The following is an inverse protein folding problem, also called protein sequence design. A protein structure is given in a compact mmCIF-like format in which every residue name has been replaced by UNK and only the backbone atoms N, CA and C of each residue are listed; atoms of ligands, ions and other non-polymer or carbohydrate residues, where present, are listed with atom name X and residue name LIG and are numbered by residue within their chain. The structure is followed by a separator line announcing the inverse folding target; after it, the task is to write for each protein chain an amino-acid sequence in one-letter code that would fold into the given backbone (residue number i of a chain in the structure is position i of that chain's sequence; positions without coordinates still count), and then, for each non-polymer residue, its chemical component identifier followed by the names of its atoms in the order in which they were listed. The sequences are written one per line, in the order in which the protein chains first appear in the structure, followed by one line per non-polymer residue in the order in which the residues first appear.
data_IF_015228333828
#
_entry.id   IF_015228333828
#
_cell.length_a   1.000
_cell.length_b   1.000
_cell.length_c   1.000
_cell.angle_alpha   90.00
_cell.angle_beta   90.00
_cell.angle_gamma   90.00
#
_symmetry.space_group_name_H-M   'P 1'
#
loop_
_entity.id
_entity.type
_entity.pdbx_description
1 polymer ?
#
# COMPACT_ATOMS: atom_id res chain seq x y z
N UNK A 1 5.92 35.47 -40.83
CA UNK A 1 6.94 34.56 -39.89
C UNK A 1 6.56 34.51 -38.56
N UNK A 2 6.34 33.53 -37.97
CA UNK A 2 5.80 33.21 -36.77
C UNK A 2 7.22 32.10 -36.05
N UNK A 3 8.21 32.84 -35.73
CA UNK A 3 8.85 31.86 -34.63
C UNK A 3 8.82 32.10 -33.38
N UNK A 4 7.76 31.02 -33.11
CA UNK A 4 7.36 31.00 -31.81
C UNK A 4 8.37 29.51 -31.59
N UNK A 5 9.49 30.25 -30.84
CA UNK A 5 10.74 29.67 -30.14
C UNK A 5 10.09 29.37 -29.11
N UNK A 6 9.74 28.28 -28.28
CA UNK A 6 10.27 27.85 -26.70
C UNK A 6 11.08 28.42 -26.08
N UNK A 7 12.58 28.98 -26.52
CA UNK A 7 13.56 29.25 -25.56
C UNK A 7 13.25 31.13 -25.76
N UNK A 8 12.08 31.75 -26.39
CA UNK A 8 11.96 32.88 -25.30
C UNK A 8 11.29 32.58 -24.48
N UNK A 9 10.76 31.61 -23.45
CA UNK A 9 9.85 32.11 -22.54
C UNK A 9 10.80 31.76 -21.55
N UNK A 10 11.04 32.86 -20.27
CA UNK A 10 11.22 33.14 -18.85
C UNK A 10 11.34 31.75 -17.83
N UNK A 11 12.49 31.62 -17.00
CA UNK A 11 12.54 30.44 -16.14
C UNK A 11 11.45 29.84 -15.41
N UNK A 12 10.93 31.41 -15.05
CA UNK A 12 9.60 30.84 -14.58
C UNK A 12 8.44 30.16 -14.79
N UNK A 13 8.49 30.63 -16.33
CA UNK A 13 7.61 29.49 -17.30
C UNK A 13 7.99 28.24 -17.57
N UNK A 14 8.70 27.90 -17.03
CA UNK A 14 9.79 26.38 -16.79
C UNK A 14 9.71 25.67 -15.77
N UNK A 15 9.53 26.49 -14.81
CA UNK A 15 9.20 25.69 -13.30
C UNK A 15 7.70 25.52 -13.23
N UNK A 16 6.81 26.29 -14.25
CA UNK A 16 5.70 26.39 -13.70
C UNK A 16 4.77 25.13 -14.70
N UNK A 17 5.81 24.40 -16.26
CA UNK A 17 5.87 23.21 -16.49
C UNK A 17 6.53 22.17 -15.59
N UNK A 18 7.57 22.67 -15.29
CA UNK A 18 8.35 21.32 -14.62
C UNK A 18 7.71 20.90 -13.21
N UNK A 19 6.38 21.94 -12.70
CA UNK A 19 5.73 21.05 -11.46
C UNK A 19 4.89 20.44 -12.24
N UNK A 20 4.04 20.23 -13.43
CA UNK A 20 3.70 18.71 -14.07
C UNK A 20 3.78 17.91 -14.69
N UNK A 21 5.10 17.84 -14.69
CA UNK A 21 6.29 16.53 -15.09
C UNK A 21 7.08 15.95 -14.06
N UNK A 22 7.20 14.99 -13.75
CA UNK A 22 8.29 14.01 -13.14
C UNK A 22 9.86 13.98 -13.43
N UNK A 23 10.59 14.03 -12.24
CA UNK A 23 12.06 14.63 -12.91
C UNK A 23 12.73 14.00 -13.18
N UNK A 24 12.18 11.88 -13.78
CA UNK A 24 12.72 11.56 -15.39
C UNK A 24 12.27 12.24 -16.38
N UNK A 25 10.90 12.34 -16.58
CA UNK A 25 10.48 13.36 -17.72
C UNK A 25 11.00 14.76 -17.73
N UNK A 26 11.22 15.27 -17.28
CA UNK A 26 12.21 16.83 -17.28
C UNK A 26 13.26 16.57 -17.76
N UNK A 27 14.20 15.46 -17.16
CA UNK A 27 15.17 14.93 -17.49
C UNK A 27 15.51 14.66 -19.20
N UNK A 28 14.78 13.66 -19.25
CA UNK A 28 14.43 13.61 -20.83
C UNK A 28 13.95 14.36 -21.94
N UNK A 29 13.02 14.99 -21.55
CA UNK A 29 12.81 16.07 -22.31
C UNK A 29 13.78 17.24 -22.68
N UNK A 30 14.75 17.55 -21.29
CA UNK A 30 15.21 19.09 -21.31
C UNK A 30 16.55 18.88 -21.17
N UNK A 31 17.48 17.82 -20.84
CA UNK A 31 18.60 17.56 -20.54
C UNK A 31 19.22 17.37 -21.81
N UNK A 32 20.47 17.76 -22.11
CA UNK A 32 21.16 18.22 -23.34
C UNK A 32 20.70 18.98 -24.20
N UNK A 33 19.94 19.79 -24.00
CA UNK A 33 19.26 20.78 -24.98
C UNK A 33 20.44 21.81 -25.29
N UNK A 34 20.84 22.69 -24.10
CA UNK A 34 21.19 23.91 -24.52
C UNK A 34 21.66 23.94 -22.62
N UNK A 35 22.86 24.98 -21.79
CA UNK A 35 23.66 25.38 -21.40
C UNK A 35 22.21 26.04 -20.04
N UNK A 36 21.16 26.91 -20.78
CA UNK A 36 20.48 27.25 -19.92
C UNK A 36 19.21 26.42 -19.27
N UNK A 37 19.16 24.97 -20.23
CA UNK A 37 17.73 24.14 -19.65
C UNK A 37 19.18 23.19 -18.60
N UNK A 38 19.76 23.19 -18.72
CA UNK A 38 21.02 22.30 -17.53
C UNK A 38 20.99 22.91 -16.20
N UNK A 39 21.19 24.34 -16.62
CA UNK A 39 21.01 25.56 -15.49
C UNK A 39 19.75 25.15 -14.80
N UNK A 40 18.75 25.33 -15.59
CA UNK A 40 17.16 25.24 -14.99
C UNK A 40 17.12 24.06 -13.94
N UNK A 41 17.39 22.70 -14.73
CA UNK A 41 17.19 21.42 -14.23
C UNK A 41 18.26 21.59 -12.95
N UNK A 42 19.32 21.81 -12.92
CA UNK A 42 20.75 21.75 -11.78
C UNK A 42 20.15 22.73 -10.50
N UNK A 43 19.07 23.90 -10.96
CA UNK A 43 19.22 24.82 -10.25
C UNK A 43 18.66 24.56 -8.45
N UNK A 44 19.26 24.69 -7.76
CA UNK A 44 18.39 24.13 -6.25
C UNK A 44 17.26 24.39 -5.86
N UNK A 45 16.48 25.37 -6.50
CA UNK A 45 15.23 25.70 -6.32
C UNK A 45 14.08 25.31 -6.64
N UNK A 46 14.66 23.75 -7.40
CA UNK A 46 13.21 22.69 -8.02
C UNK A 46 13.67 21.92 -7.32
N UNK A 47 12.45 21.17 -7.01
CA UNK A 47 12.36 19.83 -5.94
C UNK A 47 11.86 19.07 -6.58
N UNK A 48 12.21 17.53 -6.83
CA UNK A 48 11.95 16.41 -7.89
C UNK A 48 11.44 15.33 -6.67
N UNK A 49 9.99 15.25 -7.40
CA UNK A 49 9.86 13.80 -7.15
C UNK A 49 10.11 13.06 -8.95
N UNK A 50 10.68 12.02 -8.67
CA UNK A 50 10.90 11.46 -9.86
C UNK A 50 10.26 9.65 -9.67
N UNK A 51 9.75 9.32 -10.74
CA UNK A 51 9.20 7.91 -11.26
C UNK A 51 9.62 7.74 -12.47
N UNK A 52 10.54 6.21 -12.09
CA UNK A 52 10.92 5.83 -13.32
C UNK A 52 10.39 4.23 -13.41
N UNK A 53 9.82 4.01 -14.05
CA UNK A 53 9.59 2.20 -14.87
C UNK A 53 10.76 2.14 -15.56
N UNK A 54 11.12 0.66 -15.38
CA UNK A 54 13.17 0.63 -16.02
C UNK A 54 12.55 -0.77 -17.00
N UNK A 55 12.69 -0.44 -18.16
CA UNK A 55 12.97 -1.79 -18.67
C UNK A 55 14.71 -2.01 -19.20
N UNK A 56 14.48 -3.43 -19.72
CA UNK A 56 15.74 -4.13 -20.06
C UNK A 56 16.59 -2.95 -20.90
N UNK A 57 16.29 -2.27 -21.29
CA UNK A 57 16.73 -1.77 -23.07
C UNK A 57 16.95 0.00 -22.55
N UNK A 58 16.72 0.88 -21.69
CA UNK A 58 16.98 1.88 -21.48
C UNK A 58 18.42 2.75 -20.88
N UNK A 59 19.17 3.26 -21.24
CA UNK A 59 20.15 4.28 -20.51
C UNK A 59 19.80 4.17 -19.28
N UNK A 60 19.61 3.54 -18.29
CA UNK A 60 19.58 3.35 -16.79
C UNK A 60 20.64 4.27 -16.11
N UNK A 61 21.78 3.51 -16.38
CA UNK A 61 23.22 4.05 -16.23
C UNK A 61 23.21 5.42 -16.26
N UNK A 62 23.03 6.46 -17.31
CA UNK A 62 22.70 7.51 -17.53
C UNK A 62 21.99 8.28 -16.70
N UNK A 63 20.82 8.01 -16.30
CA UNK A 63 19.57 8.56 -15.79
C UNK A 63 20.35 8.56 -14.11
N UNK A 64 20.45 7.31 -13.42
CA UNK A 64 21.08 7.18 -11.91
C UNK A 64 22.37 8.15 -12.16
N UNK A 65 23.37 8.01 -12.70
CA UNK A 65 24.83 8.96 -12.63
C UNK A 65 24.49 10.56 -13.07
N UNK A 66 23.59 10.89 -14.04
CA UNK A 66 23.22 12.15 -14.24
C UNK A 66 21.94 12.88 -14.07
N UNK A 67 21.16 12.41 -13.48
CA UNK A 67 19.80 13.11 -12.69
C UNK A 67 19.54 12.64 -11.20
N UNK A 68 19.76 11.14 -10.93
CA UNK A 68 19.87 10.80 -9.35
C UNK A 68 21.03 11.33 -8.46
N UNK A 69 22.18 11.06 -9.16
CA UNK A 69 23.01 11.54 -8.55
C UNK A 69 23.87 12.87 -8.28
N UNK A 70 23.64 13.87 -9.47
CA UNK A 70 23.98 15.19 -9.54
C UNK A 70 22.50 15.56 -8.80
N UNK A 71 21.54 15.42 -8.86
CA UNK A 71 19.96 16.24 -7.90
C UNK A 71 20.06 15.69 -6.58
N UNK A 72 20.72 14.90 -6.33
CA UNK A 72 20.29 14.35 -4.89
C UNK A 72 20.28 14.99 -3.90
N UNK A 73 20.21 16.20 -3.42
CA UNK A 73 19.64 17.19 -2.63
C UNK A 73 18.48 17.60 -3.15
N UNK A 74 18.31 17.52 -4.36
CA UNK A 74 16.76 18.01 -4.78
C UNK A 74 15.45 16.92 -4.86
N UNK A 75 15.83 15.95 -5.05
CA UNK A 75 14.91 14.69 -4.82
C UNK A 75 14.46 14.13 -3.23
N UNK A 76 13.22 15.27 -3.24
CA UNK A 76 12.30 14.82 -2.29
C UNK A 76 11.37 13.13 -2.37
N UNK A 77 11.12 12.53 -3.06
CA UNK A 77 10.56 11.30 -3.65
C UNK A 77 10.84 10.58 -4.58
N UNK A 78 11.27 9.28 -4.42
CA UNK A 78 11.66 8.55 -5.45
C UNK A 78 11.04 7.48 -5.52
N UNK A 79 10.40 6.98 -6.84
CA UNK A 79 9.78 6.32 -7.24
C UNK A 79 10.76 4.97 -8.36
N UNK A 80 10.86 3.83 -8.13
CA UNK A 80 11.68 3.26 -8.93
C UNK A 80 11.04 1.62 -9.26
N UNK A 81 10.47 1.41 -9.88
CA UNK A 81 9.94 0.10 -10.12
C UNK A 81 10.37 -0.37 -11.70
N UNK A 82 10.91 -1.65 -11.24
CA UNK A 82 11.42 -2.54 -12.26
C UNK A 82 10.41 -3.66 -12.73
N UNK A 83 10.53 -3.69 -14.15
CA UNK A 83 9.66 -4.96 -14.66
C UNK A 83 10.15 -6.55 -14.91
N UNK A 84 11.60 -6.51 -14.88
CA UNK A 84 12.44 -8.06 -14.78
C UNK A 84 13.00 -7.77 -13.47
N UNK A 85 13.31 -8.71 -12.85
CA UNK A 85 14.37 -8.75 -11.70
C UNK A 85 15.83 -8.95 -12.52
N UNK A 86 16.32 -8.07 -12.45
CA UNK A 86 17.77 -7.43 -13.12
C UNK A 86 18.87 -7.55 -11.60
N UNK A 87 19.56 -8.65 -11.51
CA UNK A 87 20.28 -8.47 -10.72
C UNK A 87 21.57 -7.60 -10.03
N UNK A 88 21.61 -6.87 -11.37
CA UNK A 88 22.73 -5.55 -11.44
C UNK A 88 22.10 -4.35 -10.98
N UNK A 89 20.75 -4.21 -10.78
CA UNK A 89 20.51 -2.76 -10.88
C UNK A 89 20.26 -1.74 -9.52
N UNK A 90 19.72 -2.58 -8.55
CA UNK A 90 20.10 -2.05 -7.02
C UNK A 90 21.41 -2.00 -6.75
N UNK A 91 22.44 -2.86 -6.87
CA UNK A 91 23.56 -2.63 -6.65
C UNK A 91 24.67 -1.22 -7.12
N UNK A 92 23.57 -1.03 -8.03
CA UNK A 92 24.59 0.69 -8.58
C UNK A 92 23.71 1.58 -8.05
N UNK A 93 22.51 1.54 -7.51
CA UNK A 93 21.75 2.62 -6.80
C UNK A 93 22.03 3.37 -5.04
N UNK A 94 23.50 4.45 -5.09
CA UNK A 94 23.87 4.53 -4.12
C UNK A 94 22.82 5.44 -3.32
N UNK A 95 22.39 4.80 -2.52
CA UNK A 95 21.41 5.48 -1.19
C UNK A 95 22.28 5.55 -0.25
N UNK A 96 22.40 6.91 0.47
CA UNK A 96 23.25 7.33 1.37
C UNK A 96 22.80 9.01 2.05
N UNK A 97 23.51 9.45 3.24
CA UNK A 97 22.87 10.45 3.37
C UNK A 97 23.17 11.79 2.57
N UNK A 98 23.82 11.54 1.29
CA UNK A 98 23.64 12.47 0.28
C UNK A 98 22.09 13.44 0.14
N UNK A 99 20.95 12.18 -0.05
CA UNK A 99 20.04 12.42 -0.08
C UNK A 99 19.03 12.86 0.97
N UNK A 100 19.51 14.03 1.43
CA UNK A 100 19.17 14.59 2.84
C UNK A 100 17.39 15.05 2.54
N UNK A 101 17.13 15.74 1.91
CA UNK A 101 15.49 15.80 1.33
C UNK A 101 14.79 14.67 1.16
N UNK A 102 15.22 13.93 0.71
CA UNK A 102 14.60 12.31 0.58
C UNK A 102 13.36 11.72 1.67
N UNK A 103 12.24 11.87 1.31
CA UNK A 103 11.07 11.99 2.46
C UNK A 103 10.13 10.59 2.30
N UNK A 104 10.08 9.77 0.83
CA UNK A 104 9.61 9.07 0.15
C UNK A 104 10.25 7.95 -0.98
N UNK A 105 10.49 6.42 -0.42
CA UNK A 105 10.90 5.85 -1.29
C UNK A 105 9.95 4.62 -1.86
N UNK A 106 9.79 4.47 -2.75
CA UNK A 106 8.83 3.57 -3.30
C UNK A 106 9.71 2.70 -4.15
N UNK A 107 9.90 1.28 -3.83
CA UNK A 107 10.55 0.24 -4.68
C UNK A 107 9.69 -0.82 -4.88
N UNK A 108 9.62 -0.55 -6.46
CA UNK A 108 9.07 -2.31 -7.02
C UNK A 108 9.82 -3.14 -7.99
N UNK A 109 10.21 -3.97 -7.22
CA UNK A 109 11.35 -5.37 -8.26
C UNK A 109 12.56 -5.38 -7.48
N UNK A 110 12.23 -4.99 -6.25
CA UNK A 110 13.80 -4.95 -5.60
C UNK A 110 14.26 -6.80 -5.35
N UNK A 111 15.02 -6.89 -5.64
CA UNK A 111 15.76 -8.30 -5.12
C UNK A 111 15.75 -8.86 -4.03
N UNK A 112 15.39 -9.65 -3.56
CA UNK A 112 15.28 -10.47 -2.15
C UNK A 112 16.36 -10.34 -1.41
N UNK A 113 17.90 -10.27 -1.94
CA UNK A 113 18.86 -10.42 -1.82
C UNK A 113 19.85 -9.13 -1.14
N UNK A 114 19.27 -8.28 -1.87
CA UNK A 114 19.39 -6.78 -2.25
C UNK A 114 19.05 -5.99 -1.09
N UNK A 115 17.37 -6.00 -0.45
CA UNK A 115 16.56 -6.00 0.08
C UNK A 115 16.91 -5.24 1.23
N UNK A 116 18.01 -6.08 2.62
CA UNK A 116 18.42 -6.11 3.68
C UNK A 116 19.49 -4.96 3.42
N UNK A 117 20.86 -4.92 2.98
CA UNK A 117 21.69 -3.99 1.95
C UNK A 117 20.80 -2.87 1.95
N UNK A 118 19.88 -2.93 1.49
CA UNK A 118 19.34 -1.70 0.75
C UNK A 118 18.19 -0.83 2.34
N UNK A 119 17.98 -1.56 3.05
CA UNK A 119 17.05 -1.07 4.18
C UNK A 119 17.84 -0.49 5.10
N UNK A 120 19.30 -1.24 5.40
CA UNK A 120 20.50 -0.53 6.30
C UNK A 120 20.90 0.98 5.60
N UNK A 121 20.76 1.40 4.32
CA UNK A 121 21.40 2.36 4.02
C UNK A 121 20.17 3.48 4.35
N UNK A 122 18.95 3.60 4.40
CA UNK A 122 17.96 3.76 4.84
C UNK A 122 17.67 4.41 5.91
N UNK A 123 18.67 3.66 6.65
CA UNK A 123 18.79 4.36 8.49
C UNK A 123 18.98 5.64 8.58
N UNK A 124 19.68 6.19 7.66
CA UNK A 124 20.81 7.46 7.32
C UNK A 124 19.96 8.60 6.91
N UNK A 125 18.78 8.06 6.44
CA UNK A 125 18.14 9.52 6.06
C UNK A 125 17.33 9.79 6.63
N UNK A 126 17.78 11.56 7.42
CA UNK A 126 17.41 12.02 8.37
C UNK A 126 15.82 12.45 7.94
N UNK A 127 15.34 12.66 6.70
CA UNK A 127 13.77 12.80 6.87
C UNK A 127 12.58 11.83 6.00
N UNK A 128 13.46 10.58 5.54
CA UNK A 128 12.76 9.37 5.26
C UNK A 128 11.39 9.16 5.99
N UNK A 129 10.11 9.35 5.98
CA UNK A 129 8.81 9.15 6.35
C UNK A 129 8.16 8.18 5.64
N UNK A 130 8.02 7.54 4.75
CA UNK A 130 7.27 7.15 3.61
C UNK A 130 7.98 5.86 3.35
N UNK A 131 7.73 4.54 2.89
CA UNK A 131 8.67 3.81 2.73
C UNK A 131 7.41 2.65 1.71
N UNK A 132 7.74 2.72 1.00
CA UNK A 132 6.74 1.39 -0.19
C UNK A 132 8.15 0.32 -0.23
N UNK A 133 8.20 -0.98 -0.44
CA UNK A 133 8.68 -1.78 -1.19
C UNK A 133 7.47 -3.32 -1.62
N UNK A 134 7.73 -3.43 -2.90
CA UNK A 134 7.57 -4.47 -3.50
C UNK A 134 8.62 -5.17 -3.81
N UNK A 135 8.24 -6.49 -3.60
CA UNK A 135 9.74 -7.87 -4.86
C UNK A 135 8.94 -8.75 -5.87
N UNK A 136 9.88 -8.78 -6.26
CA UNK A 136 9.54 -10.51 -7.15
C UNK A 136 10.41 -11.14 -6.54
N UNK A 137 9.52 -12.15 -5.92
CA UNK A 137 10.30 -13.04 -5.02
C UNK A 137 9.69 -14.50 -5.52
N UNK A 138 10.76 -15.62 -6.03
CA UNK A 138 10.05 -16.70 -6.30
C UNK A 138 10.53 -18.02 -5.48
N UNK A 139 9.27 -18.16 -5.00
CA UNK A 139 10.12 -19.20 -3.63
C UNK A 139 11.20 -18.74 -2.62
N UNK A 140 10.72 -18.79 -1.19
CA UNK A 140 11.81 -19.28 -0.55
C UNK A 140 12.54 -18.47 0.60
N UNK A 141 11.77 -17.20 0.09
CA UNK A 141 12.31 -15.91 1.50
C UNK A 141 11.85 -16.67 2.94
N UNK A 142 13.15 -16.12 3.65
CA UNK A 142 12.53 -16.59 5.17
C UNK A 142 13.47 -15.31 5.77
N UNK A 143 13.58 -13.90 5.37
CA UNK A 143 14.22 -12.73 5.60
C UNK A 143 13.27 -11.87 6.06
N UNK A 144 11.78 -11.79 6.27
CA UNK A 144 10.90 -11.49 6.95
C UNK A 144 11.33 -11.03 8.52
N UNK A 145 11.68 -12.29 9.04
CA UNK A 145 12.53 -11.71 10.76
C UNK A 145 13.72 -11.02 10.71
N UNK A 146 14.06 -10.25 9.41
CA UNK A 146 15.74 -9.60 9.14
C UNK A 146 14.65 -8.15 8.90
N UNK A 147 14.11 -8.27 7.88
CA UNK A 147 13.20 -6.88 7.10
C UNK A 147 12.49 -5.96 8.24
N UNK A 148 11.63 -6.96 8.72
CA UNK A 148 10.35 -5.75 9.68
C UNK A 148 11.30 -5.14 11.06
N UNK A 149 12.43 -6.03 11.47
CA UNK A 149 13.13 -5.21 12.53
C UNK A 149 14.34 -4.07 12.10
N UNK A 150 14.41 -3.83 10.80
CA UNK A 150 15.53 -3.42 9.96
C UNK A 150 14.11 -1.85 9.85
N UNK A 151 13.02 -1.81 9.45
CA UNK A 151 11.89 -1.40 9.01
C UNK A 151 11.74 -0.64 10.70
N UNK A 152 11.72 -1.45 11.31
CA UNK A 152 11.23 -0.48 12.52
C UNK A 152 11.78 0.37 13.17
N UNK A 153 13.46 -0.15 13.26
CA UNK A 153 14.31 0.80 13.44
C UNK A 153 14.65 2.16 12.72
N UNK A 154 13.49 2.30 11.38
CA UNK A 154 13.80 3.89 10.97
C UNK A 154 13.01 4.71 11.56
N UNK A 155 14.08 5.80 11.94
CA UNK A 155 13.46 6.65 13.25
C UNK A 155 12.06 7.52 13.18
N UNK A 156 12.11 8.07 11.69
CA UNK A 156 10.78 9.11 11.00
C UNK A 156 10.29 8.16 10.17
N UNK A 157 10.26 7.14 10.22
CA UNK A 157 8.87 6.40 9.46
C UNK A 157 7.48 6.33 9.98
N UNK A 158 6.77 6.96 9.07
CA UNK A 158 5.25 6.95 9.45
C UNK A 158 4.20 6.23 8.50
N UNK A 159 4.83 6.04 7.16
CA UNK A 159 4.21 5.09 6.14
C UNK A 159 4.91 4.02 6.47
N UNK A 160 4.48 2.96 6.24
CA UNK A 160 5.55 1.78 5.67
C UNK A 160 4.28 0.79 4.64
N UNK A 161 4.85 0.97 3.75
CA UNK A 161 4.27 -0.31 3.17
C UNK A 161 5.20 -1.78 2.57
N UNK A 162 5.15 -2.93 2.84
CA UNK A 162 5.86 -4.30 2.32
C UNK A 162 4.88 -5.33 1.47
N UNK A 163 5.11 -5.42 0.69
CA UNK A 163 4.59 -6.71 -0.34
C UNK A 163 4.98 -7.61 -0.96
N UNK A 164 4.80 -8.58 -1.30
CA UNK A 164 5.50 -9.73 -2.11
C UNK A 164 4.43 -9.90 -3.25
N UNK A 165 5.05 -10.38 -4.75
CA UNK A 165 4.04 -10.58 -5.70
C UNK A 165 3.73 -11.99 -5.85
N UNK A 166 4.87 -12.59 -5.65
CA UNK A 166 4.18 -14.09 -5.30
C UNK A 166 4.99 -14.61 -3.74
N UNK A 167 4.06 -14.58 -2.80
CA UNK A 167 3.79 -14.64 -1.26
C UNK A 167 4.63 -15.97 -1.00
N UNK A 168 5.85 -15.37 -0.30
CA UNK A 168 6.32 -16.14 0.95
C UNK A 168 5.56 -17.16 1.69
N UNK A 169 4.99 -18.41 1.82
CA UNK A 169 4.54 -18.83 2.91
C UNK A 169 5.56 -19.31 4.27
N UNK A 170 6.04 -18.01 4.66
CA UNK A 170 7.23 -17.76 5.25
C UNK A 170 6.69 -17.49 7.08
N UNK A 171 6.93 -18.34 8.24
CA UNK A 171 6.96 -18.01 9.32
C UNK A 171 7.08 -16.62 10.03
N UNK A 172 6.94 -15.74 9.99
CA UNK A 172 7.40 -14.71 11.15
C UNK A 172 7.15 -14.53 12.13
N UNK A 173 8.42 -15.07 12.83
CA UNK A 173 9.02 -15.63 14.58
C UNK A 173 9.49 -14.18 14.82
N UNK A 174 9.01 -13.28 14.82
CA UNK A 174 9.62 -11.89 15.73
C UNK A 174 9.50 -12.28 17.09
N UNK A 175 10.15 -11.83 17.94
CA UNK A 175 9.69 -11.44 19.19
C UNK A 175 9.01 -10.55 19.95
N UNK A 176 7.86 -10.97 20.41
CA UNK A 176 6.81 -9.75 20.87
C UNK A 176 8.13 -8.97 21.82
N UNK A 177 8.13 -7.36 21.44
CA UNK A 177 8.47 -6.29 22.07
C UNK A 177 8.23 -6.26 23.57
N UNK A 178 9.22 -6.53 25.01
CA UNK A 178 8.66 -5.76 25.74
C UNK A 178 9.69 -4.53 25.88
N UNK A 179 10.14 -4.18 25.44
CA UNK A 179 10.92 -2.76 25.46
C UNK A 179 10.53 -1.37 24.88
N UNK A 180 10.91 -0.19 25.35
CA UNK A 180 10.59 0.53 24.76
C UNK A 180 10.56 1.62 23.53
N UNK A 181 11.80 0.46 22.64
CA UNK A 181 12.05 1.10 21.41
C UNK A 181 10.58 0.60 20.21
N UNK A 182 9.87 1.61 19.89
CA UNK A 182 9.03 1.44 19.49
C UNK A 182 9.04 2.01 18.23
N UNK A 183 8.14 1.41 16.74
CA UNK A 183 8.67 2.55 15.78
C UNK A 183 7.58 3.76 15.74
N UNK A 184 7.72 4.36 14.94
CA UNK A 184 7.14 5.33 14.44
C UNK A 184 5.51 5.44 13.59
N UNK A 185 5.78 4.33 12.94
CA UNK A 185 4.77 4.05 11.68
C UNK A 185 3.14 4.08 13.02
N UNK A 186 2.46 4.97 11.48
CA UNK A 186 1.06 5.27 12.04
C UNK A 186 0.48 4.75 10.74
N UNK A 187 1.13 4.14 9.49
CA UNK A 187 0.15 3.20 8.75
C UNK A 187 1.03 2.44 7.80
N UNK A 188 0.43 1.44 8.77
CA UNK A 188 1.11 -0.19 7.89
C UNK A 188 0.36 -0.92 6.92
N UNK A 189 0.80 -1.44 5.43
CA UNK A 189 0.02 -1.80 4.74
C UNK A 189 1.39 -2.90 4.70
N UNK A 190 0.80 -4.45 4.81
CA UNK A 190 0.89 -5.42 4.92
C UNK A 190 0.47 -6.46 3.26
N UNK A 191 1.25 -6.26 2.46
CA UNK A 191 0.81 -6.76 1.20
C UNK A 191 1.19 -7.85 1.02
N UNK A 192 0.98 -9.29 1.93
CA UNK A 192 1.00 -10.12 1.72
C UNK A 192 0.85 -11.19 2.57
N UNK A 193 0.66 -12.49 2.32
CA UNK A 193 -0.40 -13.23 3.55
C UNK A 193 0.22 -13.35 4.75
N UNK A 194 -0.48 -13.12 5.65
CA UNK A 194 -0.13 -13.18 7.04
C UNK A 194 -1.20 -13.89 8.00
N UNK A 195 -0.52 -14.77 9.01
CA UNK A 195 -1.69 -15.48 10.13
C UNK A 195 -1.97 -14.07 11.21
N UNK A 196 -3.04 -13.96 11.69
CA UNK A 196 -3.33 -13.32 13.41
C UNK A 196 -2.30 -13.09 14.13
N UNK A 197 -1.38 -14.62 14.35
CA UNK A 197 -0.62 -14.86 15.28
C UNK A 197 0.43 -13.44 14.79
N UNK A 198 0.58 -13.48 13.27
CA UNK A 198 1.75 -12.82 12.80
C UNK A 198 1.71 -11.31 12.71
N UNK A 199 0.27 -11.03 12.53
CA UNK A 199 -0.41 -9.60 12.97
C UNK A 199 0.31 -8.87 14.20
N UNK A 200 -0.33 -10.14 15.01
CA UNK A 200 -0.07 -9.62 16.67
C UNK A 200 1.52 -9.19 17.01
N UNK A 201 2.34 -10.38 16.13
CA UNK A 201 3.70 -9.65 16.54
C UNK A 201 4.09 -8.15 15.68
N UNK A 202 3.90 -8.26 14.73
CA UNK A 202 4.40 -7.42 13.34
C UNK A 202 3.42 -5.74 14.59
N UNK A 203 2.19 -5.46 15.05
CA UNK A 203 1.88 -4.57 15.31
C UNK A 203 2.43 -4.01 16.95
N UNK A 204 3.08 -5.19 17.62
CA UNK A 204 3.56 -5.17 18.84
C UNK A 204 4.78 -4.07 18.89
N UNK A 205 5.20 -3.84 17.42
CA UNK A 205 6.20 -2.65 17.35
C UNK A 205 5.59 -1.29 17.02
N UNK A 206 4.19 -1.33 16.41
CA UNK A 206 3.71 -0.01 16.24
C UNK A 206 2.42 0.21 16.92
N UNK A 207 2.98 0.98 18.17
CA UNK A 207 1.57 1.12 18.96
C UNK A 207 0.67 2.24 19.02
N UNK A 208 1.22 3.61 17.86
CA UNK A 208 0.95 4.30 17.30
C UNK A 208 0.23 4.17 15.83
N UNK A 209 -0.28 2.83 15.96
CA UNK A 209 -0.64 2.50 14.36
C UNK A 209 -2.14 3.62 14.38
N UNK A 210 -2.73 4.30 13.15
CA UNK A 210 -4.37 4.31 12.97
C UNK A 210 -4.73 3.75 11.84
N UNK A 211 -3.95 3.36 10.81
CA UNK A 211 -4.25 3.12 9.82
C UNK A 211 -3.17 1.79 9.44
N UNK A 212 -4.21 0.30 9.11
CA UNK A 212 -3.81 -1.07 8.90
C UNK A 212 -4.37 -1.52 7.68
N UNK A 213 -3.57 -1.98 6.72
CA UNK A 213 -3.95 -2.96 5.59
C UNK A 213 -3.35 -4.17 5.99
N UNK A 214 -3.96 -4.95 5.78
CA UNK A 214 -3.48 -6.70 5.67
C UNK A 214 -4.02 -7.99 4.79
N UNK A 215 -3.28 -8.49 4.34
CA UNK A 215 -4.14 -9.91 4.17
C UNK A 215 -3.95 -10.84 4.82
N UNK A 216 -4.79 -11.39 4.95
CA UNK A 216 -5.37 -12.27 5.69
C UNK A 216 -5.09 -13.88 5.34
N UNK A 217 -4.69 -14.85 5.95
CA UNK A 217 -4.03 -15.91 5.75
C UNK A 217 -4.68 -17.19 6.59
N UNK A 218 -5.10 -18.12 6.03
CA UNK A 218 -5.49 -19.22 7.14
C UNK A 218 -4.80 -19.70 8.17
N UNK A 219 -5.46 -19.31 9.03
CA UNK A 219 -4.78 -19.63 10.63
C UNK A 219 -5.91 -20.52 11.49
N UNK A 220 -4.80 -21.25 12.25
CA UNK A 220 -5.36 -22.92 12.69
C UNK A 220 -6.93 -22.24 13.74
N UNK A 221 -7.53 -22.53 13.32
CA UNK A 221 -9.66 -22.55 14.24
C UNK A 221 -9.65 -21.91 15.57
N UNK A 222 -8.31 -22.35 16.37
CA UNK A 222 -8.21 -22.07 17.66
C UNK A 222 -7.26 -21.15 18.14
N UNK A 223 -6.35 -20.17 17.06
CA UNK A 223 -5.67 -18.88 17.42
C UNK A 223 -6.55 -18.08 18.25
N UNK A 224 -6.34 -18.02 19.50
CA UNK A 224 -6.56 -16.65 20.57
C UNK A 224 -6.49 -15.48 20.15
N UNK A 225 -7.17 -14.43 19.66
CA UNK A 225 -6.79 -13.16 19.66
C UNK A 225 -6.01 -12.95 21.09
N UNK A 226 -5.20 -12.24 21.07
CA UNK A 226 -4.12 -11.53 22.10
C UNK A 226 -4.88 -10.14 22.46
N UNK A 227 -5.11 -9.73 24.00
CA UNK A 227 -5.50 -8.48 24.41
C UNK A 227 -4.27 -7.43 23.27
N UNK A 228 -2.87 -7.46 23.46
CA UNK A 228 -2.23 -6.59 22.73
C UNK A 228 -3.18 -6.57 21.43
N UNK A 229 -3.14 -7.13 20.29
CA UNK A 229 -3.91 -6.83 18.90
C UNK A 229 -5.40 -6.23 19.23
N UNK A 230 -6.03 -6.96 20.41
CA UNK A 230 -7.31 -5.94 20.68
C UNK A 230 -6.80 -4.54 20.89
N UNK A 231 -5.93 -4.17 21.69
CA UNK A 231 -5.60 -2.80 21.81
C UNK A 231 -5.44 -1.87 21.21
N UNK A 232 -4.62 -1.92 20.10
CA UNK A 232 -3.94 -1.74 18.83
C UNK A 232 -5.08 -1.45 17.80
N UNK A 233 -5.33 -2.82 17.94
CA UNK A 233 -7.15 -2.54 16.74
C UNK A 233 -7.89 -1.47 17.38
N UNK A 234 -8.41 -1.18 18.87
CA UNK A 234 -9.33 -0.44 18.88
C UNK A 234 -8.93 1.75 19.17
N UNK A 235 -7.43 1.32 18.26
CA UNK A 235 -7.27 2.93 18.26
C UNK A 235 -7.14 2.76 16.35
N UNK A 236 -7.14 1.62 16.17
CA UNK A 236 -7.63 2.27 14.39
C UNK A 236 -8.53 2.96 14.33
N UNK A 237 -8.13 4.12 13.13
CA UNK A 237 -9.38 4.54 12.54
C UNK A 237 -9.83 4.54 11.17
N UNK A 238 -8.79 3.68 10.41
CA UNK A 238 -8.83 2.55 9.10
C UNK A 238 -8.15 1.06 8.91
N UNK A 239 -9.40 0.71 8.71
CA UNK A 239 -8.51 -1.13 8.65
C UNK A 239 -8.94 -1.19 7.44
N UNK A 240 -8.34 -1.65 6.74
CA UNK A 240 -8.40 -2.86 5.33
C UNK A 240 -7.97 -4.16 5.39
N UNK A 241 -8.69 -4.76 4.92
CA UNK A 241 -8.35 -6.88 5.40
C UNK A 241 -8.86 -7.03 4.06
N UNK A 242 -7.90 -7.59 2.99
CA UNK A 242 -7.86 -8.94 2.23
C UNK A 242 -8.41 -10.19 3.00
N UNK A 243 -9.42 -10.89 2.69
CA UNK A 243 -9.80 -12.10 3.53
C UNK A 243 -10.01 -13.50 2.10
N UNK A 244 -9.03 -14.31 2.21
CA UNK A 244 -9.26 -15.32 1.54
C UNK A 244 -9.58 -16.96 2.30
N UNK A 245 -9.32 -16.96 3.34
CA UNK A 245 -10.36 -17.80 4.13
C UNK A 245 -11.14 -17.91 5.89
N UNK A 246 -10.72 -16.55 6.21
CA UNK A 246 -11.55 -16.16 6.99
C UNK A 246 -13.17 -16.38 7.21
N UNK A 247 -14.10 -16.79 7.51
CA UNK A 247 -15.40 -16.50 8.02
C UNK A 247 -15.96 -15.61 8.30
N UNK A 248 -17.06 -15.11 8.11
CA UNK A 248 -17.77 -14.27 8.42
C UNK A 248 -18.32 -13.87 10.01
N UNK A 249 -19.05 -15.60 10.80
CA UNK A 249 -18.39 -15.69 12.04
C UNK A 249 -17.44 -15.45 13.05
N UNK A 250 -16.20 -15.45 12.14
CA UNK A 250 -14.82 -15.01 13.03
C UNK A 250 -14.51 -13.70 12.61
N UNK A 251 -15.16 -13.10 11.66
CA UNK A 251 -14.53 -11.49 11.70
C UNK A 251 -15.76 -10.64 12.63
N UNK A 252 -16.98 -11.47 12.84
CA UNK A 252 -17.95 -11.00 13.11
C UNK A 252 -17.16 -11.08 14.73
N UNK A 253 -16.61 -11.82 15.33
CA UNK A 253 -16.47 -11.97 16.90
C UNK A 253 -15.38 -11.16 16.77
N UNK A 254 -14.36 -10.79 16.01
CA UNK A 254 -13.03 -10.03 16.01
C UNK A 254 -14.20 -8.62 16.50
N UNK A 255 -15.02 -8.53 15.55
CA UNK A 255 -15.37 -6.70 15.64
C UNK A 255 -16.39 -6.83 16.99
N UNK A 256 -16.95 -7.86 17.62
CA UNK A 256 -17.49 -7.84 18.81
C UNK A 256 -16.63 -7.64 20.31
N UNK A 257 -15.75 -8.34 19.53
CA UNK A 257 -14.68 -8.53 20.85
C UNK A 257 -13.56 -7.21 20.92
N UNK A 258 -13.55 -6.04 20.19
CA UNK A 258 -12.81 -5.18 19.60
C UNK A 258 -13.50 -3.86 20.02
N UNK A 259 -13.32 -2.99 20.66
CA UNK A 259 -13.93 -1.59 20.71
C UNK A 259 -13.42 -1.02 19.35
N UNK A 260 -13.93 -0.92 18.47
CA UNK A 260 -12.94 -0.37 16.97
C UNK A 260 -14.02 0.98 16.83
N UNK A 261 -12.96 1.86 16.55
CA UNK A 261 -13.55 2.98 16.33
C UNK A 261 -12.94 3.50 15.23
N UNK A 262 -13.19 2.71 14.31
CA UNK A 262 -13.19 2.60 13.12
C UNK A 262 -13.92 3.95 12.07
N UNK A 263 -13.37 5.17 11.48
CA UNK A 263 -13.82 5.75 10.41
C UNK A 263 -14.21 5.19 9.41
N UNK A 264 -13.40 4.12 8.63
CA UNK A 264 -13.20 3.20 7.40
C UNK A 264 -12.99 1.93 7.55
N UNK A 265 -13.83 1.11 6.62
CA UNK A 265 -13.64 0.01 7.10
C UNK A 265 -13.69 -0.76 5.38
N UNK A 266 -12.56 -1.57 4.92
CA UNK A 266 -12.72 -2.04 3.97
C UNK A 266 -12.10 -3.28 3.37
N UNK A 267 -12.88 -4.42 3.18
CA UNK A 267 -12.91 -5.54 3.40
C UNK A 267 -13.27 -6.20 1.39
N UNK A 268 -12.04 -6.97 1.08
CA UNK A 268 -11.95 -7.61 -0.35
C UNK A 268 -11.75 -9.13 -0.05
N UNK A 269 -13.28 -10.04 -0.01
CA UNK A 269 -13.29 -11.34 0.16
C UNK A 269 -13.13 -11.87 -0.68
N UNK A 270 -12.42 -13.44 -1.18
CA UNK A 270 -12.30 -13.98 -2.53
C UNK A 270 -12.12 -15.39 -1.52
N UNK A 271 -13.99 -15.83 -0.82
CA UNK A 271 -13.97 -16.84 -0.14
C UNK A 271 -15.87 -17.29 -0.32
N UNK A 272 -15.88 -18.45 0.02
CA UNK A 272 -17.39 -18.96 -0.90
C UNK A 272 -17.68 -18.81 0.53
N UNK A 273 -18.22 -18.09 1.17
CA UNK A 273 -18.84 -18.07 2.80
C UNK A 273 -19.69 -16.92 2.19
N UNK A 274 -21.17 -17.46 2.11
CA UNK A 274 -22.21 -16.32 1.64
C UNK A 274 -23.07 -15.44 2.93
N UNK A 275 -22.72 -16.10 3.89
CA UNK A 275 -22.62 -15.31 5.09
C UNK A 275 -22.30 -13.48 4.87
N UNK A 276 -21.44 -13.53 4.19
CA UNK A 276 -20.58 -12.21 3.98
C UNK A 276 -22.07 -11.35 2.99
N UNK A 277 -22.75 -11.87 2.51
CA UNK A 277 -23.82 -11.17 1.79
C UNK A 277 -25.08 -11.02 2.63
N UNK A 278 -25.20 -11.59 3.96
CA UNK A 278 -26.40 -11.09 4.31
C UNK A 278 -26.08 -9.26 5.20
N UNK A 279 -27.23 -9.25 4.38
CA UNK A 279 -27.30 -7.49 4.53
C UNK A 279 -27.82 -7.22 6.42
N UNK A 280 -28.68 -7.87 6.72
CA UNK A 280 -29.30 -7.70 8.21
C UNK A 280 -28.04 -7.72 9.56
N UNK A 281 -27.29 -8.99 9.14
CA UNK A 281 -25.95 -9.39 9.82
C UNK A 281 -25.14 -8.30 9.72
N UNK A 282 -24.97 -7.29 8.64
CA UNK A 282 -24.08 -6.09 8.49
C UNK A 282 -24.57 -5.00 9.20
N UNK A 283 -26.15 -4.75 8.89
CA UNK A 283 -26.90 -3.66 9.75
C UNK A 283 -26.69 -3.79 11.22
N UNK A 284 -26.96 -4.68 11.97
CA UNK A 284 -26.71 -4.70 13.46
C UNK A 284 -25.40 -4.73 13.55
N UNK A 285 -24.21 -5.46 13.15
CA UNK A 285 -22.91 -5.70 13.73
C UNK A 285 -22.79 -3.78 13.44
N UNK A 286 -22.83 -3.40 12.31
CA UNK A 286 -22.35 -1.63 12.02
C UNK A 286 -22.69 -0.99 12.82
N UNK A 287 -23.93 -1.06 13.39
CA UNK A 287 -25.33 -0.15 13.97
C UNK A 287 -24.67 -0.11 16.00
N UNK A 288 -24.04 -1.22 16.17
CA UNK A 288 -24.10 -1.75 17.31
C UNK A 288 -22.09 -1.69 17.67
N UNK A 289 -21.74 -1.89 16.57
CA UNK A 289 -20.11 -2.36 17.49
C UNK A 289 -19.15 -1.28 16.42
N UNK A 290 -19.26 -0.55 15.24
CA UNK A 290 -18.95 0.39 14.27
C UNK A 290 -19.54 1.52 13.87
N UNK A 291 -19.94 2.43 15.19
CA UNK A 291 -20.83 3.16 15.32
C UNK A 291 -20.46 4.73 14.06
N UNK A 292 -19.14 4.62 14.18
CA UNK A 292 -18.50 6.16 14.38
C UNK A 292 -17.59 5.43 12.85
N UNK A 293 -18.32 4.44 11.84
CA UNK A 293 -17.96 4.19 10.45
C UNK A 293 -18.78 4.88 9.42
N UNK A 294 -17.84 6.02 8.58
CA UNK A 294 -18.39 7.08 7.57
C UNK A 294 -17.97 6.17 6.48
N UNK A 295 -17.15 5.24 6.49
CA UNK A 295 -16.87 5.04 4.80
C UNK A 295 -16.98 3.19 5.42
N UNK A 296 -17.84 2.48 4.43
CA UNK A 296 -17.63 1.21 4.24
C UNK A 296 -17.47 0.61 2.40
N UNK A 297 -16.32 0.00 2.63
CA UNK A 297 -16.21 -0.80 1.32
C UNK A 297 -16.29 -2.12 1.41
N UNK A 298 -16.67 -2.82 0.73
CA UNK A 298 -16.97 -4.28 0.87
C UNK A 298 -16.97 -5.00 -0.68
N UNK A 299 -16.25 -5.75 -1.02
CA UNK A 299 -15.93 -6.31 -1.96
C UNK A 299 -16.52 -8.15 -1.72
N UNK A 300 -17.12 -8.64 -2.59
CA UNK A 300 -17.50 -9.96 -2.28
C UNK A 300 -17.20 -10.78 -3.62
N UNK A 301 -15.95 -11.45 -4.00
CA UNK A 301 -15.39 -12.39 -5.36
C UNK A 301 -15.97 -13.77 -5.40
N UNK A 302 -16.77 -13.87 -6.34
CA UNK A 302 -17.41 -15.30 -6.33
C UNK A 302 -17.06 -16.16 -7.80
N UNK A 303 -15.96 -17.05 -7.68
CA UNK A 303 -15.78 -17.94 -9.38
C UNK A 303 -16.86 -18.39 -9.31
N UNK A 304 -17.05 -18.04 -10.76
CA UNK A 304 -18.54 -18.97 -11.87
C UNK A 304 -17.98 -20.11 -12.05
N UNK A 305 -17.12 -20.72 -11.74
CA UNK A 305 -16.93 -22.34 -12.34
C UNK A 305 -18.07 -23.16 -11.09
N UNK A 306 -19.31 -23.66 -11.27
CA UNK A 306 -19.94 -24.74 -10.37
C UNK A 306 -21.82 -23.81 -10.82
N UNK A 307 -22.39 -25.20 -10.99
CA UNK A 307 -24.07 -24.64 -11.51
C UNK A 307 -24.60 -24.39 -9.52
N UNK A 308 -24.10 -24.80 -8.63
CA UNK A 308 -24.32 -24.17 -7.56
C UNK A 308 -24.91 -22.66 -7.09
N UNK A 309 -23.82 -21.83 -8.08
CA UNK A 309 -23.30 -20.28 -7.85
C UNK A 309 -24.42 -19.62 -8.50
N UNK A 310 -24.59 -19.82 -9.61
CA UNK A 310 -25.82 -19.25 -9.83
C UNK A 310 -27.24 -18.92 -8.96
N UNK A 311 -27.50 -19.54 -8.01
CA UNK A 311 -28.57 -19.44 -7.03
C UNK A 311 -28.51 -18.40 -6.21
N UNK A 312 -26.76 -18.04 -5.56
CA UNK A 312 -26.74 -16.76 -4.76
C UNK A 312 -26.90 -15.92 -5.54
N UNK A 313 -26.61 -15.73 -6.64
CA UNK A 313 -27.01 -14.25 -7.45
C UNK A 313 -28.14 -14.08 -7.28
N UNK A 314 -29.37 -15.22 -8.05
CA UNK A 314 -30.42 -15.21 -8.27
C UNK A 314 -31.72 -14.49 -6.81
N UNK A 315 -30.91 -15.05 -5.77
CA UNK A 315 -31.34 -14.84 -4.20
C UNK A 315 -31.23 -13.25 -3.69
N UNK A 316 -29.94 -12.73 -4.37
CA UNK A 316 -29.72 -11.53 -4.05
C UNK A 316 -30.37 -10.11 -4.92
N UNK A 317 -30.54 -10.64 -6.06
CA UNK A 317 -31.24 -9.94 -6.87
C UNK A 317 -32.81 -10.02 -6.49
N UNK A 318 -33.08 -10.98 -6.41
CA UNK A 318 -34.48 -11.22 -5.92
C UNK A 318 -35.13 -10.65 -4.42
N UNK A 319 -33.94 -10.68 -3.92
CA UNK A 319 -34.36 -9.99 -2.17
C UNK A 319 -33.83 -8.54 -1.87
N UNK A 320 -33.18 -7.39 -2.86
CA UNK A 320 -33.42 -6.09 -2.37
C UNK A 320 -32.39 -5.70 -1.18
N UNK A 321 -31.63 -7.06 -0.32
CA UNK A 321 -31.20 -6.80 0.76
C UNK A 321 -30.52 -5.77 1.22
N UNK A 322 -29.63 -5.25 0.59
CA UNK A 322 -28.96 -3.85 0.68
C UNK A 322 -29.76 -2.57 0.52
N UNK A 323 -31.12 -2.65 0.43
CA UNK A 323 -31.92 -1.74 0.20
C UNK A 323 -32.71 -0.92 1.31
N UNK A 324 -32.55 -1.24 2.24
CA UNK A 324 -32.90 -0.84 3.55
C UNK A 324 -32.74 0.69 3.93
N UNK A 325 -33.58 1.17 4.67
CA UNK A 325 -33.12 2.64 5.08
C UNK A 325 -31.71 3.07 5.85
N UNK A 326 -31.26 1.60 6.23
CA UNK A 326 -29.94 1.72 6.51
C UNK A 326 -29.06 2.01 5.66
N UNK A 327 -28.69 1.55 4.79
CA UNK A 327 -27.74 1.54 3.78
C UNK A 327 -28.21 2.81 2.79
N UNK A 328 -29.57 3.12 2.65
CA UNK A 328 -29.50 4.57 1.87
C UNK A 328 -29.64 5.72 2.75
N UNK A 329 -29.67 5.84 3.96
CA UNK A 329 -29.16 7.07 4.66
C UNK A 329 -27.86 7.05 4.39
N UNK A 330 -26.60 5.91 4.36
CA UNK A 330 -25.54 6.33 4.36
C UNK A 330 -25.15 6.34 3.14
N UNK A 331 -25.56 6.50 1.98
CA UNK A 331 -25.44 6.64 0.70
C UNK A 331 -24.41 5.66 0.18
N UNK A 332 -24.81 4.36 0.43
CA UNK A 332 -24.08 3.13 0.48
C UNK A 332 -24.77 2.26 -0.20
N UNK A 333 -24.28 2.12 -1.48
CA UNK A 333 -24.79 1.49 -2.58
C UNK A 333 -24.14 0.20 -2.90
N UNK A 334 -25.10 -1.08 -3.25
CA UNK A 334 -24.26 -2.50 -3.62
C UNK A 334 -24.52 -1.97 -5.38
N UNK A 335 -23.10 -2.74 -5.85
CA UNK A 335 -23.05 -2.49 -7.18
C UNK A 335 -22.63 -4.09 -7.67
N UNK A 336 -23.15 -4.58 -8.70
CA UNK A 336 -22.53 -6.02 -9.11
C UNK A 336 -22.29 -5.95 -10.50
N UNK A 337 -20.48 -6.45 -10.85
CA UNK A 337 -19.73 -6.72 -11.77
C UNK A 337 -19.83 -8.12 -12.13
N UNK A 338 -20.25 -8.41 -13.11
CA UNK A 338 -19.95 -9.53 -13.99
C UNK A 338 -18.85 -9.67 -15.11
N UNK A 339 -18.06 -10.64 -14.76
CA UNK A 339 -17.18 -11.39 -15.84
C UNK A 339 -17.25 -12.60 -16.00
N UNK A 340 -16.63 -13.50 -17.40
CA UNK A 340 -16.60 -14.49 -17.61
C UNK A 340 -16.44 -15.19 -16.35
N UNK A 341 -15.03 -14.99 -15.59
CA UNK A 341 -14.66 -15.75 -14.32
C UNK A 341 -15.23 -15.83 -13.19
N UNK A 342 -15.78 -14.68 -12.73
CA UNK A 342 -16.14 -14.06 -11.92
C UNK A 342 -17.34 -12.90 -11.72
N UNK A 343 -18.18 -13.20 -10.55
CA UNK A 343 -18.98 -12.39 -10.18
C UNK A 343 -18.57 -11.31 -8.71
N UNK A 344 -18.71 -10.22 -8.88
CA UNK A 344 -17.99 -9.35 -7.82
C UNK A 344 -19.09 -8.58 -7.13
N UNK A 345 -19.86 -8.58 -6.06
CA UNK A 345 -20.58 -7.73 -5.25
C UNK A 345 -19.49 -6.53 -4.37
N UNK A 346 -19.72 -5.63 -4.77
CA UNK A 346 -19.13 -4.34 -4.11
C UNK A 346 -19.96 -3.51 -3.56
N UNK A 347 -20.08 -3.20 -2.66
CA UNK A 347 -20.72 -1.94 -1.39
C UNK A 347 -19.69 -0.93 -1.72
N UNK A 348 -20.21 0.31 -1.97
CA UNK A 348 -19.55 1.59 -2.27
C UNK A 348 -20.52 2.49 -1.57
N UNK A 349 -19.57 3.72 -1.13
CA UNK A 349 -20.06 5.18 -0.94
C UNK A 349 -20.74 5.77 -2.14
N UNK A 350 -21.84 6.41 -2.36
CA UNK A 350 -22.33 7.12 -3.61
C UNK A 350 -21.55 8.21 -4.00
N UNK A 351 -20.30 8.33 -4.80
CA UNK A 351 -19.41 9.37 -5.25
C UNK A 351 -20.36 9.90 -6.26
N UNK A 352 -21.10 11.62 -6.06
CA UNK A 352 -21.95 12.06 -7.29
C UNK A 352 -20.67 12.29 -8.43
N UNK A 353 -20.29 11.98 -9.39
CA UNK A 353 -19.69 11.78 -10.80
C UNK A 353 -20.33 13.44 -11.31
N UNK A 354 -19.91 14.86 -10.74
CA UNK A 354 -20.08 15.91 -10.92
C UNK A 354 -19.09 16.28 -11.93
#
# INVERSE_FOLDING_TARGET
MSISSMEILSNECFYDIFDYLNGYEIYQAFSNLNDRFEQLINSSSLLFKTAVEIRRDEPFRNFTNQMIHLNKHQIFSLHLSLTDPIDSFFSQLIIDSSLNNLQSISMRGIDSHAIVSFLKSLAYLPRLFSLSIGTFELKGFKDLNIIYPLIFTLPKLKFNKLGFIYGPHSSILLPMITNKQFSSIKHLVINHSCTLEQLNRIVSYTPQLHRLSFTDEEDDNNTKIDNHLLSILSQLTHLKIKIYHTTFDRLEMLIKNTNLKLNSLSLDISLEDVNYLESARWEILISKYLSQLNTFHFDYTEDMEGRKKLSTHLKLEESNQFSSLFWSERNWVLETKVNFEFITYSIRPYEYRL
#
